data_IF_768292661297
#
_entry.id   IF_768292661297
#
_cell.length_a   1.000
_cell.length_b   1.000
_cell.length_c   1.000
_cell.angle_alpha   90.00
_cell.angle_beta   90.00
_cell.angle_gamma   90.00
#
_symmetry.space_group_name_H-M   'P 1'
#
loop_
_entity.id
_entity.type
_entity.pdbx_description
1 polymer ?
#
# COMPACT_ATOMS: atom_id res chain seq x y z
N UNK A 1 15.31 1.22 0.25
CA UNK A 1 14.40 0.52 0.54
C UNK A 1 13.83 -0.09 -0.60
N UNK A 2 14.13 -1.77 -0.61
CA UNK A 2 13.60 -2.65 -1.67
C UNK A 2 12.06 -2.39 -2.10
N UNK A 3 12.62 -2.72 -3.49
CA UNK A 3 11.20 -2.88 -4.30
C UNK A 3 10.35 -4.04 -3.90
N UNK A 4 8.71 -3.44 -3.97
CA UNK A 4 8.09 -4.41 -3.30
C UNK A 4 7.78 -6.00 -4.14
N UNK A 5 8.59 -5.86 -5.14
CA UNK A 5 8.70 -7.21 -6.14
C UNK A 5 9.84 -8.39 -5.55
N UNK A 6 10.74 -7.54 -4.28
CA UNK A 6 11.54 -8.16 -4.16
C UNK A 6 11.47 -9.24 -2.64
N UNK A 7 12.42 -10.16 -2.65
CA UNK A 7 11.63 -11.69 -1.56
C UNK A 7 11.09 -10.81 -0.32
N UNK A 8 9.97 -11.32 0.05
CA UNK A 8 9.59 -10.88 1.43
C UNK A 8 10.01 -12.33 2.30
N UNK A 9 9.93 -11.64 3.54
CA UNK A 9 10.11 -12.71 4.55
C UNK A 9 8.79 -12.34 5.70
N UNK A 10 7.49 -11.58 5.98
CA UNK A 10 6.48 -11.25 5.93
C UNK A 10 6.20 -10.72 4.96
N UNK A 11 4.42 -10.53 5.29
CA UNK A 11 3.10 -9.77 5.20
C UNK A 11 2.94 -9.27 6.20
N UNK A 12 2.38 -7.93 7.05
CA UNK A 12 1.87 -7.73 7.75
C UNK A 12 0.78 -7.41 7.63
N UNK A 13 -0.87 -7.21 8.28
CA UNK A 13 -2.39 -6.95 8.02
C UNK A 13 -2.39 -6.70 9.61
N UNK A 14 -3.78 -5.66 9.62
CA UNK A 14 -4.18 -5.81 10.69
C UNK A 14 -5.93 -6.19 10.78
N UNK A 15 -6.55 -6.92 11.61
CA UNK A 15 -7.92 -7.69 11.36
C UNK A 15 -8.66 -6.68 11.57
N UNK A 16 -9.64 -6.75 10.93
CA UNK A 16 -11.05 -5.74 10.56
C UNK A 16 -11.85 -5.86 11.72
N UNK A 17 -12.02 -4.63 11.66
CA UNK A 17 -12.80 -4.67 13.14
C UNK A 17 -13.69 -3.41 13.56
N UNK A 18 -13.32 -2.21 12.82
CA UNK A 18 -14.07 -1.14 12.98
C UNK A 18 -14.84 -0.88 11.93
N UNK A 19 -16.46 -1.13 13.34
CA UNK A 19 -17.66 -0.48 12.48
C UNK A 19 -18.05 0.40 12.16
N UNK A 20 -17.30 1.48 12.41
CA UNK A 20 -17.11 2.98 11.68
C UNK A 20 -16.87 3.33 10.23
N UNK A 21 -16.15 2.37 10.11
CA UNK A 21 -15.00 2.76 8.82
C UNK A 21 -15.92 1.15 7.50
N UNK A 22 -16.68 -0.08 8.48
CA UNK A 22 -17.88 -0.69 7.81
C UNK A 22 -18.94 -0.89 8.65
N UNK A 23 -19.75 0.06 8.91
CA UNK A 23 -21.15 -0.48 9.75
C UNK A 23 -21.78 -1.68 9.03
N UNK A 24 -21.74 -2.10 8.23
CA UNK A 24 -22.91 -2.91 7.58
C UNK A 24 -22.11 -4.11 6.86
N UNK A 25 -20.48 -3.92 6.37
CA UNK A 25 -20.05 -4.29 5.43
C UNK A 25 -18.90 -5.14 6.04
N UNK A 26 -18.74 -5.24 7.59
CA UNK A 26 -17.33 -5.84 8.02
C UNK A 26 -17.35 -7.05 7.82
N UNK A 27 -18.54 -7.89 7.87
CA UNK A 27 -18.60 -9.47 8.22
C UNK A 27 -17.39 -9.76 6.38
N UNK A 28 -18.36 -9.34 5.49
CA UNK A 28 -17.41 -9.42 4.08
C UNK A 28 -16.29 -9.47 3.93
N UNK A 29 -16.00 -7.99 4.47
CA UNK A 29 -14.62 -7.48 4.87
C UNK A 29 -13.77 -8.23 4.80
N UNK A 30 -14.16 -9.18 6.06
CA UNK A 30 -13.18 -10.16 6.81
C UNK A 30 -12.80 -11.21 5.86
N UNK A 31 -13.99 -11.45 4.72
CA UNK A 31 -13.65 -12.46 3.96
C UNK A 31 -12.39 -12.78 2.88
N UNK A 32 -12.96 -11.42 3.05
CA UNK A 32 -11.15 -10.58 1.97
C UNK A 32 -10.03 -10.95 2.52
N UNK A 33 -9.87 -10.54 3.58
CA UNK A 33 -8.82 -10.68 4.46
C UNK A 33 -8.26 -12.48 4.99
N UNK A 34 -9.20 -13.28 4.84
CA UNK A 34 -9.42 -14.61 4.70
C UNK A 34 -8.51 -15.28 3.46
N UNK A 35 -9.09 -14.46 2.41
CA UNK A 35 -8.45 -15.28 1.14
C UNK A 35 -7.16 -14.55 0.85
N UNK A 36 -7.00 -13.48 1.51
CA UNK A 36 -5.31 -13.02 1.36
C UNK A 36 -4.89 -13.16 1.96
N UNK A 37 -5.22 -13.97 3.07
CA UNK A 37 -4.22 -14.70 3.84
C UNK A 37 -3.83 -16.22 3.59
N UNK A 38 -4.88 -16.75 2.88
CA UNK A 38 -5.10 -18.09 2.27
C UNK A 38 -3.73 -18.04 1.35
N UNK A 39 -4.13 -17.11 0.19
CA UNK A 39 -3.60 -17.04 -0.66
C UNK A 39 -1.37 -16.82 -0.56
N UNK A 40 -1.40 -16.34 0.78
CA UNK A 40 0.02 -15.66 0.72
C UNK A 40 0.49 -16.54 1.85
N UNK A 41 -0.27 -17.12 2.60
CA UNK A 41 0.48 -17.74 3.63
C UNK A 41 1.42 -19.46 2.91
N UNK A 42 0.98 -19.65 2.05
CA UNK A 42 1.94 -20.88 1.19
C UNK A 42 2.87 -20.37 1.30
N UNK A 43 3.16 -18.95 0.94
CA UNK A 43 4.59 -18.30 0.33
C UNK A 43 5.80 -17.66 1.02
N UNK A 44 4.80 -17.44 2.05
CA UNK A 44 5.49 -16.65 3.08
C UNK A 44 4.79 -16.29 4.42
N UNK A 45 5.08 -15.73 5.92
CA UNK A 45 4.85 -15.29 6.79
C UNK A 45 4.13 -14.16 6.78
N UNK A 46 2.89 -14.54 7.70
CA UNK A 46 1.64 -13.39 7.70
C UNK A 46 1.81 -13.06 8.85
N UNK A 47 1.78 -11.49 9.51
CA UNK A 47 1.62 -11.56 10.80
C UNK A 47 0.27 -10.47 10.52
N UNK A 48 -0.68 -10.93 11.52
CA UNK A 48 -1.98 -10.25 11.80
C UNK A 48 -2.33 -9.42 13.17
N UNK A 49 -2.42 -8.16 13.23
CA UNK A 49 -2.45 -7.74 14.55
C UNK A 49 -4.02 -7.87 14.78
N UNK A 50 -4.49 -8.37 15.90
CA UNK A 50 -5.42 -8.18 16.74
C UNK A 50 -5.60 -7.63 18.11
N UNK A 51 -6.96 -6.92 18.25
CA UNK A 51 -7.11 -5.87 19.18
C UNK A 51 -7.36 -7.19 20.59
N UNK A 52 -7.91 -8.30 20.45
CA UNK A 52 -8.33 -8.82 21.52
C UNK A 52 -8.16 -10.46 21.20
N UNK A 53 -7.70 -11.17 22.36
CA UNK A 53 -7.84 -12.65 21.80
C UNK A 53 -8.97 -13.31 21.36
N UNK A 54 -10.05 -13.01 21.65
CA UNK A 54 -11.61 -12.76 20.90
C UNK A 54 -11.37 -13.13 19.18
N UNK A 55 -10.77 -11.85 18.93
CA UNK A 55 -11.16 -11.59 17.41
C UNK A 55 -9.33 -12.69 17.24
N UNK A 56 -8.27 -12.92 17.48
CA UNK A 56 -7.88 -14.05 17.45
C UNK A 56 -8.41 -14.98 17.48
N UNK A 57 -8.86 -15.88 17.97
CA UNK A 57 -9.75 -16.90 18.32
C UNK A 57 -10.97 -17.07 16.98
N UNK A 58 -11.65 -16.11 16.54
CA UNK A 58 -12.17 -15.85 15.35
C UNK A 58 -11.11 -15.77 13.74
N UNK A 59 -9.76 -15.21 14.09
CA UNK A 59 -9.27 -15.59 12.62
C UNK A 59 -8.75 -16.89 12.26
N UNK A 60 -8.31 -17.57 13.55
CA UNK A 60 -8.41 -19.21 14.10
C UNK A 60 -9.09 -19.94 13.31
N UNK A 61 -10.48 -19.72 13.52
CA UNK A 61 -11.19 -20.89 13.30
C UNK A 61 -12.20 -19.88 11.70
N UNK A 62 -12.06 -19.11 11.61
CA UNK A 62 -11.75 -19.15 9.76
C UNK A 62 -11.49 -19.28 8.73
N UNK A 63 -9.49 -19.56 9.41
CA UNK A 63 -8.85 -19.90 8.45
C UNK A 63 -8.59 -20.94 8.42
N UNK A 64 -9.09 -21.81 9.62
CA UNK A 64 -9.32 -23.47 9.36
C UNK A 64 -10.08 -24.31 8.99
N UNK A 65 -11.30 -23.21 8.81
CA UNK A 65 -12.50 -23.25 7.79
C UNK A 65 -12.08 -23.13 6.24
N UNK A 66 -11.41 -22.02 5.63
CA UNK A 66 -10.50 -22.14 4.63
C UNK A 66 -9.41 -23.11 4.49
N UNK A 67 -9.17 -23.82 4.86
CA UNK A 67 -8.13 -24.81 5.17
C UNK A 67 -6.61 -24.35 4.81
N UNK A 68 -6.31 -22.80 5.20
CA UNK A 68 -5.36 -22.20 4.55
C UNK A 68 -4.01 -22.79 5.46
N UNK A 69 -2.81 -22.05 4.94
CA UNK A 69 -1.60 -22.64 5.80
C UNK A 69 -1.19 -21.83 7.14
N UNK A 70 -1.83 -22.60 8.21
CA UNK A 70 -1.82 -21.91 9.21
C UNK A 70 -0.26 -21.68 10.39
N UNK A 71 0.31 -22.82 9.66
CA UNK A 71 1.54 -22.65 10.15
C UNK A 71 2.43 -21.70 9.98
N UNK A 72 2.09 -20.85 8.56
CA UNK A 72 2.99 -19.53 8.71
C UNK A 72 2.53 -18.27 8.91
N UNK A 73 1.10 -18.75 9.75
CA UNK A 73 0.50 -17.43 9.79
C UNK A 73 0.71 -17.20 11.56
N UNK A 74 1.02 -15.71 12.43
CA UNK A 74 1.14 -15.38 13.54
C UNK A 74 0.11 -14.45 14.23
N UNK A 75 -0.65 -14.64 14.38
CA UNK A 75 -1.59 -13.56 15.23
C UNK A 75 -1.09 -12.81 16.78
N UNK A 76 -0.56 -11.07 16.64
CA UNK A 76 -0.08 -10.52 17.54
C UNK A 76 -1.32 -9.68 17.89
N UNK A 77 -1.21 -10.06 19.35
CA UNK A 77 -2.57 -8.85 20.48
C UNK A 77 -1.31 -7.44 20.35
N UNK A 78 -1.51 -6.33 19.27
CA UNK A 78 -1.53 -5.36 19.29
C UNK A 78 -2.72 -4.61 18.54
N UNK A 79 -3.58 -3.67 19.81
CA UNK A 79 -4.28 -3.16 19.60
C UNK A 79 -3.88 -2.11 17.98
N UNK A 80 -4.91 -1.69 16.91
CA UNK A 80 -5.53 -0.77 16.43
C UNK A 80 -6.67 -0.16 16.41
N UNK A 81 -6.78 1.48 15.63
CA UNK A 81 -7.95 1.93 15.04
C UNK A 81 -8.44 1.37 14.22
N UNK A 82 -7.88 1.14 13.47
CA UNK A 82 -7.91 0.73 11.77
C UNK A 82 -7.44 -0.37 11.16
N UNK A 83 -7.07 -0.52 10.19
CA UNK A 83 -6.69 -1.91 9.05
C UNK A 83 -5.52 -1.16 8.34
N UNK A 84 -5.15 -0.20 8.19
CA UNK A 84 -4.57 0.52 7.07
C UNK A 84 -3.16 0.70 7.44
N UNK A 85 -2.45 -0.99 7.61
CA UNK A 85 -1.28 -1.23 7.72
C UNK A 85 0.24 -0.89 6.73
N UNK A 86 -0.37 -0.54 5.74
CA UNK A 86 0.23 0.55 4.50
C UNK A 86 0.75 1.90 4.93
N UNK A 87 0.01 3.04 5.72
CA UNK A 87 0.21 3.97 5.88
C UNK A 87 0.96 4.26 7.52
N UNK A 88 0.47 3.39 8.68
CA UNK A 88 1.12 3.35 9.57
C UNK A 88 2.13 2.04 9.93
N UNK A 89 2.12 1.65 9.43
CA UNK A 89 3.17 0.71 9.65
C UNK A 89 4.61 0.35 9.37
N UNK A 90 5.25 -0.14 9.71
CA UNK A 90 7.37 0.29 9.67
C UNK A 90 6.93 0.13 8.15
N UNK A 91 8.04 1.22 7.48
CA UNK A 91 8.58 1.32 6.06
C UNK A 91 9.54 1.01 6.37
N UNK A 92 10.06 -0.66 6.07
CA UNK A 92 11.18 -1.52 5.79
C UNK A 92 12.08 -0.91 4.95
N UNK A 93 13.77 -1.17 5.21
CA UNK A 93 14.57 -0.87 4.46
C UNK A 93 15.81 -1.85 5.05
N UNK A 94 16.67 -1.97 3.71
CA UNK A 94 18.02 -3.08 4.19
C UNK A 94 19.04 -2.30 3.72
N UNK A 95 20.20 -3.02 4.05
CA UNK A 95 21.70 -2.73 3.84
C UNK A 95 22.39 -4.23 3.43
N UNK A 96 23.56 -4.19 2.89
CA UNK A 96 24.30 -5.15 2.40
C UNK A 96 25.52 -5.14 3.84
N UNK A 97 24.94 -5.57 4.83
CA UNK A 97 25.70 -5.60 6.11
C UNK A 97 25.30 -7.13 6.58
N UNK A 98 26.19 -7.94 7.04
CA UNK A 98 26.06 -8.80 8.07
C UNK A 98 25.44 -8.67 9.44
N UNK A 99 25.81 -7.40 10.00
CA UNK A 99 25.28 -7.02 11.27
C UNK A 99 23.52 -6.10 10.46
N UNK A 100 23.14 -6.54 11.31
CA UNK A 100 21.21 -5.36 11.27
C UNK A 100 21.31 -5.19 9.27
N UNK A 101 21.05 -6.26 9.26
CA UNK A 101 20.52 -5.96 7.33
C UNK A 101 19.37 -6.02 7.67
N UNK A 102 18.64 -5.41 8.25
CA UNK A 102 17.16 -4.76 8.35
C UNK A 102 16.62 -4.13 9.17
N UNK A 103 16.47 -2.86 9.16
CA UNK A 103 15.92 -1.69 9.93
C UNK A 103 14.02 -1.53 8.97
N UNK A 104 13.71 -0.06 9.67
CA UNK A 104 12.62 0.42 9.39
C UNK A 104 12.83 1.71 9.75
N UNK A 105 11.97 2.28 8.83
CA UNK A 105 11.60 4.25 9.35
C UNK A 105 10.56 4.10 10.02
N UNK A 106 10.06 4.83 11.46
CA UNK A 106 9.15 4.98 11.78
C UNK A 106 8.96 6.64 11.97
N UNK A 107 7.54 6.94 11.17
CA UNK A 107 7.05 8.19 10.59
C UNK A 107 6.21 8.53 11.49
N UNK A 108 5.83 9.82 11.63
CA UNK A 108 5.00 10.44 12.01
C UNK A 108 3.34 9.67 11.54
N UNK A 109 2.05 9.48 11.90
CA UNK A 109 1.03 9.27 11.54
C UNK A 109 -0.01 10.04 12.52
N UNK A 110 -0.42 10.81 11.81
CA UNK A 110 -1.47 11.61 11.93
C UNK A 110 -3.05 12.07 11.55
N UNK A 111 -3.18 10.59 11.04
CA UNK A 111 -4.69 10.37 10.41
C UNK A 111 -4.71 10.74 9.44
N UNK A 112 -3.81 10.90 8.20
CA UNK A 112 -4.25 11.33 7.23
C UNK A 112 -4.27 13.11 6.73
N UNK A 113 -4.04 13.85 7.98
CA UNK A 113 -3.53 15.12 7.77
C UNK A 113 -4.81 15.44 8.96
N UNK A 114 -4.89 14.84 10.03
CA UNK A 114 -5.98 14.98 11.15
C UNK A 114 -7.51 15.01 10.45
N UNK A 115 -7.62 14.31 9.58
CA UNK A 115 -9.21 14.12 9.35
C UNK A 115 -9.60 13.05 10.33
N UNK A 116 -9.13 12.26 10.78
CA UNK A 116 -9.52 11.20 11.44
C UNK A 116 -9.12 11.98 13.32
N UNK A 117 -10.14 11.65 14.10
CA UNK A 117 -9.18 12.30 15.19
C UNK A 117 -9.17 11.39 16.54
N UNK A 118 -9.21 9.75 16.18
CA UNK A 118 -8.50 8.81 17.02
C UNK A 118 -7.62 8.18 15.99
N UNK A 119 -6.47 8.29 16.11
CA UNK A 119 -4.94 7.50 15.42
C UNK A 119 -4.00 6.91 16.53
N UNK A 120 -4.05 7.24 17.64
CA UNK A 120 -2.98 7.48 18.39
C UNK A 120 -2.43 5.98 18.34
N UNK A 121 -3.40 4.64 18.81
CA UNK A 121 -3.44 3.08 18.72
C UNK A 121 -2.49 3.06 17.17
N UNK A 122 -3.07 3.39 16.19
CA UNK A 122 -2.01 3.42 14.83
C UNK A 122 -0.74 3.76 15.15
N UNK A 123 -0.56 5.14 15.10
CA UNK A 123 0.53 5.93 15.33
C UNK A 123 1.79 4.78 16.13
N UNK A 124 1.32 4.21 16.95
CA UNK A 124 2.00 3.25 18.09
C UNK A 124 3.21 2.25 17.05
N UNK A 125 2.14 2.01 16.54
CA UNK A 125 2.18 0.23 15.58
C UNK A 125 4.12 -0.04 15.05
N UNK A 126 4.20 0.89 14.56
CA UNK A 126 5.82 0.55 13.85
C UNK A 126 6.71 0.78 15.45
N UNK A 127 6.50 1.56 16.51
CA UNK A 127 6.99 1.32 17.69
C UNK A 127 6.60 -0.05 18.51
N UNK A 128 5.65 -0.02 18.75
CA UNK A 128 5.52 -1.60 19.34
C UNK A 128 5.79 -2.65 18.73
N UNK A 129 5.85 -2.89 17.00
CA UNK A 129 6.90 -3.88 16.31
C UNK A 129 8.29 -3.70 16.04
N UNK A 130 8.70 -2.63 16.85
CA UNK A 130 10.24 -2.45 17.07
C UNK A 130 11.07 -3.37 18.48
N UNK A 131 10.15 -3.18 19.03
CA UNK A 131 10.17 -4.25 20.42
C UNK A 131 10.05 -5.31 20.13
N UNK A 132 9.44 -5.76 18.97
CA UNK A 132 9.08 -7.49 18.49
C UNK A 132 10.05 -7.78 17.94
N UNK A 133 10.38 -7.36 16.71
CA UNK A 133 11.47 -7.65 15.69
C UNK A 133 12.98 -7.38 15.84
N UNK A 134 12.83 -6.70 17.29
CA UNK A 134 14.53 -6.68 17.67
C UNK A 134 15.79 -5.80 16.52
N UNK A 135 15.19 -5.48 15.54
CA UNK A 135 15.62 -3.97 14.49
C UNK A 135 16.08 -2.76 14.64
N UNK A 136 17.32 -2.91 13.82
CA UNK A 136 17.24 -0.81 14.34
C UNK A 136 16.25 -0.12 13.80
N UNK A 137 15.68 0.98 14.43
CA UNK A 137 14.44 1.77 14.46
C UNK A 137 15.25 3.02 13.69
N UNK A 138 14.49 4.02 12.69
CA UNK A 138 14.93 5.15 12.67
C UNK A 138 13.96 6.04 12.85
N UNK A 139 13.57 6.94 13.65
CA UNK A 139 12.59 7.91 13.74
C UNK A 139 12.53 9.38 13.19
N UNK A 140 11.59 9.54 12.50
CA UNK A 140 12.09 10.88 11.38
C UNK A 140 10.23 11.89 12.45
N UNK A 141 10.93 13.18 12.33
CA UNK A 141 10.29 14.53 12.37
C UNK A 141 9.29 15.06 11.63
N UNK A 142 8.77 13.58 10.47
CA UNK A 142 8.16 14.38 9.45
C UNK A 142 6.74 13.28 9.12
N UNK A 143 5.32 13.63 9.03
CA UNK A 143 4.71 13.29 8.32
C UNK A 143 4.53 12.63 7.07
N UNK A 144 4.09 11.03 6.99
CA UNK A 144 4.27 10.77 6.05
C UNK A 144 3.48 9.52 5.70
N UNK A 145 3.00 8.58 5.39
CA UNK A 145 2.07 7.46 5.17
C UNK A 145 2.86 6.55 3.98
N UNK A 146 3.31 5.65 4.50
CA UNK A 146 3.44 4.34 3.19
C UNK A 146 3.05 4.56 1.86
N UNK A 147 1.49 4.67 1.82
CA UNK A 147 0.97 4.46 0.83
C UNK A 147 0.96 6.14 -0.26
N UNK A 148 1.76 6.64 0.69
CA UNK A 148 2.18 8.30 0.08
C UNK A 148 3.67 8.09 -0.95
N UNK A 149 3.96 6.68 -0.99
CA UNK A 149 5.52 6.88 -1.81
C UNK A 149 5.34 5.21 -2.19
N UNK A 150 6.22 5.08 -3.28
CA UNK A 150 6.98 3.78 -4.42
C UNK A 150 7.91 4.24 -4.26
N UNK A 151 8.65 3.15 -4.81
CA UNK A 151 10.04 2.84 -4.94
C UNK A 151 10.15 1.72 -6.35
N UNK A 152 11.28 2.02 -6.90
CA UNK A 152 11.57 1.18 -7.60
C UNK A 152 12.72 0.18 -7.00
N UNK A 153 13.23 0.32 -5.77
CA UNK A 153 14.74 -0.77 -5.64
C UNK A 153 15.96 -0.40 -6.41
N UNK A 154 15.61 0.43 -7.04
CA UNK A 154 17.11 0.93 -7.63
C UNK A 154 17.33 2.51 -7.49
N UNK A 155 16.90 3.03 -6.89
CA UNK A 155 17.21 4.33 -6.67
C UNK A 155 15.99 5.85 -6.71
N UNK A 156 14.86 5.03 -7.74
CA UNK A 156 13.41 5.60 -7.83
C UNK A 156 12.42 6.06 -6.71
N UNK A 157 11.84 6.70 -6.59
CA UNK A 157 10.65 7.21 -5.77
C UNK A 157 9.92 7.99 -6.36
N UNK A 158 8.60 7.25 -6.51
CA UNK A 158 7.16 7.79 -6.77
C UNK A 158 6.69 8.87 -5.21
N UNK A 159 6.28 10.12 -5.77
CA UNK A 159 4.89 10.67 -4.67
C UNK A 159 4.37 11.49 -5.59
N UNK A 160 3.33 12.07 -4.74
CA UNK A 160 2.35 13.19 -5.16
C UNK A 160 2.53 14.44 -4.66
N UNK A 161 2.59 15.43 -5.26
CA UNK A 161 2.17 16.74 -4.96
C UNK A 161 1.50 17.34 -3.91
N UNK A 162 -0.48 16.76 -4.42
CA UNK A 162 -1.06 16.84 -3.25
C UNK A 162 -0.92 16.29 -2.06
N UNK A 163 -0.70 15.17 -1.71
CA UNK A 163 -0.46 14.71 -0.40
C UNK A 163 0.81 14.88 0.23
N UNK A 164 2.20 14.97 -0.12
CA UNK A 164 3.29 15.11 0.82
C UNK A 164 3.43 16.92 0.93
N UNK A 165 3.04 17.73 -0.57
CA UNK A 165 3.16 19.35 -0.34
C UNK A 165 1.81 19.45 0.13
N UNK A 166 1.04 18.70 0.86
CA UNK A 166 -0.35 18.95 1.75
C UNK A 166 0.19 19.82 2.90
N UNK A 167 -0.50 21.37 3.12
CA UNK A 167 -0.38 21.55 4.94
C UNK A 167 -1.13 21.04 5.47
N UNK A 168 -1.34 19.89 5.54
CA UNK A 168 -2.19 19.39 6.70
C UNK A 168 -0.71 17.90 7.09
N UNK A 169 0.21 18.00 5.95
CA UNK A 169 1.14 17.06 6.48
C UNK A 169 2.25 17.83 7.24
N UNK A 170 3.44 18.74 6.16
CA UNK A 170 4.20 19.02 6.46
C UNK A 170 4.51 20.61 6.16
N UNK A 171 3.88 21.30 7.10
CA UNK A 171 3.51 22.68 6.39
C UNK A 171 4.75 23.46 6.58
N UNK A 172 6.04 23.19 6.92
CA UNK A 172 6.91 24.10 7.10
C UNK A 172 7.73 23.66 6.40
N UNK A 173 8.32 22.46 5.40
CA UNK A 173 8.60 22.19 4.92
C UNK A 173 8.91 22.52 3.45
N UNK A 174 9.67 22.43 2.61
CA UNK A 174 9.45 22.57 1.31
C UNK A 174 9.80 21.48 0.66
N UNK A 175 9.38 21.31 -0.61
CA UNK A 175 9.70 20.24 -1.60
C UNK A 175 11.08 19.55 -1.29
N UNK A 176 11.88 20.70 -1.48
CA UNK A 176 13.54 20.35 -1.45
C UNK A 176 13.78 19.34 -0.38
N UNK A 177 13.47 19.73 0.84
CA UNK A 177 13.60 19.41 1.86
C UNK A 177 12.74 18.16 2.25
N UNK A 178 11.77 18.05 1.50
CA UNK A 178 11.32 16.41 1.79
C UNK A 178 11.90 15.71 0.81
N UNK A 179 12.06 15.73 -0.38
CA UNK A 179 13.16 15.18 -1.75
C UNK A 179 14.42 14.75 -0.54
N UNK A 180 14.77 15.69 0.36
CA UNK A 180 16.00 15.33 1.35
C UNK A 180 15.62 14.50 2.30
N UNK A 181 14.47 14.19 2.75
CA UNK A 181 14.10 13.28 4.18
C UNK A 181 13.64 11.93 3.28
N UNK A 182 13.46 11.58 2.32
CA UNK A 182 12.90 10.24 0.99
C UNK A 182 14.03 10.05 0.81
N UNK A 183 15.58 10.92 0.11
CA UNK A 183 16.68 9.98 -0.34
C UNK A 183 17.22 9.73 0.68
N UNK A 184 17.56 10.08 1.87
CA UNK A 184 18.19 10.01 2.99
C UNK A 184 17.94 8.77 3.55
N UNK A 185 16.03 8.67 3.83
CA UNK A 185 15.79 7.82 4.57
C UNK A 185 15.55 6.13 4.03
N UNK A 186 14.92 6.26 2.45
CA UNK A 186 14.66 5.31 2.06
C UNK A 186 15.90 4.88 0.75
N UNK A 187 17.09 5.73 0.52
CA UNK A 187 18.31 5.19 -0.09
C UNK A 187 17.88 5.54 -1.71
N UNK A 188 17.01 6.26 -2.02
CA UNK A 188 16.71 6.62 -3.52
C UNK A 188 17.77 7.81 -3.82
N UNK A 189 18.14 8.02 -5.10
CA UNK A 189 18.92 9.38 -5.47
C UNK A 189 17.56 10.60 -6.25
N UNK A 190 16.47 9.62 -7.13
CA UNK A 190 15.57 10.59 -7.73
C UNK A 190 14.02 10.45 -6.62
N UNK A 191 13.31 11.55 -6.57
CA UNK A 191 11.87 11.29 -6.58
C UNK A 191 11.46 12.09 -7.75
N UNK A 192 10.55 11.56 -8.21
CA UNK A 192 9.74 11.80 -9.03
C UNK A 192 8.07 12.20 -8.92
N UNK A 193 7.68 13.37 -8.73
CA UNK A 193 6.62 13.70 -8.59
C UNK A 193 5.42 13.99 -9.27
N UNK A 194 4.48 13.16 -9.66
CA UNK A 194 2.97 13.39 -9.58
C UNK A 194 1.96 14.21 -9.26
N UNK A 195 1.26 15.10 -9.95
CA UNK A 195 0.51 15.58 -9.39
C UNK A 195 -1.09 15.26 -7.88
N UNK A 196 -2.05 15.37 -9.01
CA UNK A 196 -3.31 14.89 -8.21
C UNK A 196 -4.00 13.59 -7.79
N UNK A 197 -4.51 13.27 -6.83
CA UNK A 197 -4.87 11.99 -6.60
C UNK A 197 -6.46 11.76 -7.74
N UNK A 198 -7.14 10.67 -7.50
CA UNK A 198 -8.47 10.37 -7.94
C UNK A 198 -9.37 10.76 -6.94
N UNK A 199 -10.80 11.15 -7.51
CA UNK A 199 -11.36 11.57 -6.50
C UNK A 199 -12.27 10.56 -5.78
N UNK A 200 -12.47 10.89 -4.55
CA UNK A 200 -13.18 10.27 -3.57
C UNK A 200 -11.96 9.54 -2.74
N UNK A 201 -10.54 9.93 -2.74
CA UNK A 201 -9.65 9.31 -2.40
C UNK A 201 -9.55 10.48 -0.82
N UNK A 202 -9.70 9.92 0.48
CA UNK A 202 -9.47 10.91 1.39
C UNK A 202 -7.68 10.74 1.67
N UNK A 203 -6.96 10.17 0.91
CA UNK A 203 -5.56 10.59 1.66
C UNK A 203 -4.91 11.74 0.94
N UNK A 204 -5.46 12.57 0.40
CA UNK A 204 -5.31 13.39 -0.50
C UNK A 204 -4.24 13.16 -1.28
N UNK A 205 -4.32 12.60 -2.17
CA UNK A 205 -3.73 11.70 -3.28
C UNK A 205 -2.48 10.63 -3.23
N UNK A 206 -2.70 9.55 -2.71
CA UNK A 206 -1.39 8.76 -2.55
C UNK A 206 -1.57 7.76 -3.46
N UNK A 207 0.01 7.84 -4.00
CA UNK A 207 0.73 7.32 -4.71
C UNK A 207 0.17 5.49 -5.49
N UNK A 208 -0.27 4.97 -4.21
CA UNK A 208 -0.40 3.54 -4.39
C UNK A 208 -2.11 3.55 -5.53
N UNK A 209 -2.99 4.23 -5.29
CA UNK A 209 -4.08 4.32 -6.15
C UNK A 209 -3.52 4.77 -7.53
N UNK A 210 -2.96 5.69 -7.50
CA UNK A 210 -2.43 6.25 -9.11
C UNK A 210 -1.24 5.34 -10.11
N UNK A 211 -0.11 5.29 -9.61
CA UNK A 211 1.13 4.68 -10.03
C UNK A 211 1.70 3.42 -8.93
N UNK A 212 2.13 2.35 -10.04
CA UNK A 212 2.98 1.46 -9.34
C UNK A 212 4.29 1.41 -9.99
N UNK A 213 5.35 0.73 -9.56
CA UNK A 213 6.93 0.33 -10.69
C UNK A 213 5.93 -1.24 -10.24
N UNK A 214 5.93 -2.40 -11.42
CA UNK A 214 6.26 -3.42 -11.54
C UNK A 214 7.73 -3.74 -11.74
N UNK A 215 8.43 -3.81 -12.45
CA UNK A 215 10.34 -3.67 -12.46
C UNK A 215 11.03 -2.58 -12.08
N UNK A 216 12.79 -2.37 -12.28
CA UNK A 216 13.27 -1.27 -11.91
C UNK A 216 12.88 -0.19 -12.90
N UNK A 217 12.10 -0.30 -14.24
CA UNK A 217 12.35 0.96 -15.15
C UNK A 217 10.74 0.60 -15.99
N UNK A 218 10.17 -0.27 -15.12
CA UNK A 218 8.40 0.24 -15.91
C UNK A 218 7.53 -0.11 -14.86
N UNK A 219 6.57 0.96 -14.72
CA UNK A 219 5.46 1.60 -14.10
C UNK A 219 4.46 1.66 -14.33
N UNK A 220 3.08 1.01 -14.08
CA UNK A 220 1.71 1.19 -14.54
C UNK A 220 1.22 2.19 -13.62
N UNK A 221 0.40 2.74 -14.65
CA UNK A 221 -0.56 4.18 -14.72
C UNK A 221 -1.95 4.04 -14.71
N UNK A 222 -2.66 4.27 -13.66
CA UNK A 222 -4.04 4.61 -13.79
C UNK A 222 -4.50 5.65 -14.66
N UNK A 223 -5.28 5.13 -16.11
CA UNK A 223 -5.80 6.11 -17.16
C UNK A 223 -7.02 6.15 -17.24
N UNK A 224 -7.89 7.28 -17.33
CA UNK A 224 -9.33 6.77 -17.16
C UNK A 224 -9.84 7.34 -18.87
N UNK A 225 -10.73 6.67 -19.98
CA UNK A 225 -10.81 6.89 -21.05
C UNK A 225 -11.85 7.90 -21.29
N UNK A 226 -12.85 8.00 -20.37
CA UNK A 226 -13.97 9.02 -20.47
C UNK A 226 -13.53 10.24 -20.15
N UNK A 227 -13.56 11.10 -21.12
CA UNK A 227 -12.88 12.57 -20.82
C UNK A 227 -13.70 13.51 -20.35
N UNK A 228 -15.28 12.96 -19.72
CA UNK A 228 -16.25 13.42 -18.68
C UNK A 228 -16.19 13.27 -17.79
N UNK A 229 -15.39 12.54 -17.27
CA UNK A 229 -14.91 11.50 -15.86
C UNK A 229 -13.94 12.36 -15.50
N UNK A 230 -14.27 13.11 -13.89
CA UNK A 230 -13.42 13.88 -12.92
C UNK A 230 -12.39 13.48 -12.77
N UNK A 231 -12.12 12.15 -12.97
CA UNK A 231 -10.39 11.57 -12.46
C UNK A 231 -9.73 12.06 -14.40
N UNK A 232 -10.66 11.85 -15.15
CA UNK A 232 -9.80 12.04 -16.33
C UNK A 232 -8.59 13.41 -16.12
N UNK A 233 -8.99 14.28 -16.48
CA UNK A 233 -7.75 15.78 -15.81
C UNK A 233 -6.77 15.09 -15.18
N UNK A 234 -7.02 14.46 -14.19
CA UNK A 234 -5.80 14.15 -13.33
C UNK A 234 -5.00 13.01 -13.33
N UNK A 235 -5.54 11.98 -13.95
CA UNK A 235 -4.65 11.03 -14.46
C UNK A 235 -3.78 11.35 -15.58
N UNK A 236 -4.62 11.68 -16.61
CA UNK A 236 -4.03 12.10 -18.04
C UNK A 236 -2.60 13.40 -17.80
N UNK A 237 -2.89 14.11 -16.30
CA UNK A 237 -1.43 14.87 -16.23
C UNK A 237 -0.62 13.69 -15.73
N UNK A 238 -0.98 13.09 -14.95
CA UNK A 238 0.01 12.09 -14.15
C UNK A 238 0.58 11.08 -15.13
N UNK A 239 -0.04 10.46 -16.37
CA UNK A 239 0.46 9.65 -17.40
C UNK A 239 1.34 10.48 -18.12
N UNK A 240 1.28 11.93 -18.14
CA UNK A 240 1.87 12.86 -18.92
C UNK A 240 3.47 13.09 -18.27
N UNK A 241 3.69 13.70 -16.77
CA UNK A 241 4.19 13.42 -16.43
C UNK A 241 5.23 12.25 -16.26
N UNK A 242 4.13 10.88 -16.01
CA UNK A 242 5.27 9.49 -16.58
C UNK A 242 6.11 9.49 -17.25
N UNK A 243 5.68 9.75 -18.96
CA UNK A 243 5.86 9.64 -20.07
C UNK A 243 7.27 10.35 -20.23
N UNK A 244 7.68 11.33 -19.63
CA UNK A 244 8.89 12.62 -19.78
C UNK A 244 9.57 12.22 -18.51
N UNK A 245 9.28 11.23 -17.58
CA UNK A 245 10.21 11.30 -16.19
C UNK A 245 11.27 10.60 -16.74
N UNK A 246 12.31 10.45 -15.77
CA UNK A 246 13.47 9.61 -15.95
C UNK A 246 13.98 9.29 -14.80
N UNK A 247 14.00 7.64 -14.51
CA UNK A 247 14.90 6.82 -13.49
C UNK A 247 16.44 7.36 -12.92
N UNK A 248 17.09 6.90 -12.23
CA UNK A 248 17.87 7.08 -11.39
C UNK A 248 18.81 7.41 -12.12
N UNK A 249 18.83 6.59 -13.33
CA UNK A 249 20.05 6.86 -14.48
C UNK A 249 20.33 7.49 -15.67
N UNK A 250 18.89 8.15 -15.45
CA UNK A 250 18.96 9.50 -16.25
C UNK A 250 18.11 7.84 -17.77
N UNK A 251 17.89 6.74 -17.82
CA UNK A 251 16.77 6.60 -18.65
C UNK A 251 15.18 6.69 -18.80
N UNK A 252 14.53 6.63 -19.63
CA UNK A 252 13.11 7.30 -19.64
C UNK A 252 12.18 5.85 -18.91
N UNK A 253 11.66 6.20 -18.30
CA UNK A 253 10.35 5.00 -17.81
C UNK A 253 9.29 4.25 -18.68
N UNK A 254 8.99 3.42 -18.74
CA UNK A 254 8.48 2.34 -19.31
C UNK A 254 7.08 2.76 -19.18
N UNK A 255 5.86 3.23 -19.56
CA UNK A 255 4.93 3.60 -18.78
C UNK A 255 3.75 2.36 -19.33
N UNK A 256 3.41 1.97 -18.06
CA UNK A 256 2.30 0.71 -18.90
C UNK A 256 0.50 1.46 -18.22
N UNK A 257 -0.36 1.51 -19.00
CA UNK A 257 -1.85 1.74 -18.92
C UNK A 257 -2.55 1.18 -18.20
N UNK A 258 -3.08 1.11 -17.26
CA UNK A 258 -4.04 0.55 -16.27
C UNK A 258 -5.18 1.05 -16.86
N UNK A 259 -6.63 0.69 -16.97
CA UNK A 259 -7.94 0.88 -16.88
C UNK A 259 -8.23 1.69 -15.49
N UNK A 260 -8.94 2.33 -15.53
CA UNK A 260 -9.40 3.01 -14.05
C UNK A 260 -10.93 2.03 -14.10
N UNK A 261 -11.31 1.61 -12.97
CA UNK A 261 -12.81 1.56 -12.80
C UNK A 261 -13.86 2.44 -12.88
N UNK A 262 -15.30 1.62 -13.38
CA UNK A 262 -16.30 2.67 -13.65
C UNK A 262 -16.39 3.21 -12.41
N UNK A 263 -17.04 4.54 -12.19
CA UNK A 263 -17.26 4.83 -11.04
C UNK A 263 -18.01 4.29 -10.01
N UNK A 264 -17.48 3.95 -8.93
CA UNK A 264 -17.91 3.61 -7.97
C UNK A 264 -19.10 4.42 -7.06
N UNK A 265 -19.63 4.24 -6.48
CA UNK A 265 -20.67 5.31 -5.28
C UNK A 265 -20.94 4.03 -3.90
N UNK A 266 -20.50 5.19 -2.77
CA UNK A 266 -21.62 4.74 -1.69
C UNK A 266 -21.91 5.88 -0.54
N UNK A 267 -23.00 5.91 -0.32
CA UNK A 267 -23.97 7.03 0.11
C UNK A 267 -23.93 8.11 -0.87
N UNK A 268 -23.93 8.51 -1.66
CA UNK A 268 -23.52 9.47 -2.81
C UNK A 268 -22.43 9.80 -3.06
N UNK A 269 -21.24 9.01 -2.18
CA UNK A 269 -19.88 9.91 -2.08
C UNK A 269 -19.36 8.39 -3.33
N UNK A 270 -18.16 9.41 -4.08
CA UNK A 270 -17.69 8.43 -5.23
C UNK A 270 -16.33 7.90 -4.63
N UNK A 271 -16.52 6.40 -4.40
CA UNK A 271 -15.03 5.87 -3.73
C UNK A 271 -13.74 5.39 -4.45
N UNK A 272 -12.70 5.65 -3.91
CA UNK A 272 -11.17 5.67 -4.47
C UNK A 272 -11.26 4.21 -4.97
N UNK A 273 -12.14 3.56 -6.11
CA UNK A 273 -11.58 2.14 -6.50
C UNK A 273 -10.62 2.34 -7.57
N UNK A 274 -9.53 1.78 -7.73
CA UNK A 274 -7.99 1.89 -8.23
C UNK A 274 -7.14 0.51 -8.14
N UNK A 275 -7.51 -0.07 -9.80
CA UNK A 275 -6.15 -1.29 -9.86
C UNK A 275 -5.25 -1.18 -9.39
N UNK A 276 -4.42 -0.18 -9.41
CA UNK A 276 -2.83 0.36 -9.15
C UNK A 276 -3.17 0.03 -7.34
N UNK A 277 -4.14 -0.14 -6.83
CA UNK A 277 -3.74 -0.61 -5.24
C UNK A 277 -3.45 -2.31 -5.12
N UNK A 278 -2.91 -2.46 -6.00
CA UNK A 278 -2.70 -4.32 -5.97
C UNK A 278 -1.36 -4.80 -5.29
N UNK A 279 -1.23 -5.66 -4.39
CA UNK A 279 -0.03 -5.88 -4.17
C UNK A 279 0.69 -6.82 -4.39
N UNK A 280 2.65 -6.58 -4.46
CA UNK A 280 3.24 -7.64 -5.16
C UNK A 280 3.99 -8.70 -4.13
N UNK A 281 3.48 -9.99 -3.85
CA UNK A 281 3.96 -10.86 -2.76
C UNK A 281 4.83 -11.91 -3.39
N UNK A 282 5.33 -12.81 -2.82
CA UNK A 282 6.48 -14.04 -3.31
C UNK A 282 5.99 -14.32 -4.91
N UNK A 283 5.09 -14.91 -4.52
CA UNK A 283 4.81 -15.79 -5.76
C UNK A 283 3.39 -15.11 -6.26
N UNK A 284 2.59 -14.84 -5.60
CA UNK A 284 1.69 -14.16 -6.16
C UNK A 284 1.08 -12.51 -5.83
N UNK A 285 0.36 -12.27 -6.82
CA UNK A 285 0.19 -10.57 -6.98
C UNK A 285 -1.68 -10.29 -6.38
N UNK A 286 -1.96 -9.43 -5.58
CA UNK A 286 -3.32 -9.86 -4.84
C UNK A 286 -3.58 -8.20 -5.66
N UNK A 287 -4.64 -8.44 -6.55
CA UNK A 287 -5.36 -7.13 -7.34
C UNK A 287 -7.00 -6.86 -6.36
N UNK A 288 -6.87 -5.88 -6.38
CA UNK A 288 -8.52 -5.50 -6.34
C UNK A 288 -9.65 -5.57 -7.58
N UNK A 289 -11.03 -6.28 -7.58
CA UNK A 289 -11.26 -6.27 -8.46
C UNK A 289 -12.91 -5.75 -8.20
N UNK A 290 -13.65 -5.28 -9.07
CA UNK A 290 -14.79 -4.55 -8.33
C UNK A 290 -16.10 -5.16 -9.44
N UNK A 291 -15.81 -6.32 -9.77
CA UNK A 291 -16.98 -6.66 -10.39
C UNK A 291 -17.45 -5.58 -11.35
N UNK A 292 -16.54 -5.26 -11.86
CA UNK A 292 -16.42 -4.38 -13.20
C UNK A 292 -16.29 -4.88 -14.58
N UNK A 293 -16.33 -4.02 -15.62
CA UNK A 293 -16.00 -4.26 -17.01
C UNK A 293 -14.50 -4.33 -17.72
N UNK A 294 -13.33 -3.84 -16.49
CA UNK A 294 -12.14 -3.63 -17.28
C UNK A 294 -11.46 -4.98 -15.69
N UNK A 295 -12.25 -5.62 -15.33
CA UNK A 295 -11.44 -6.50 -14.25
C UNK A 295 -11.11 -7.33 -14.80
N UNK A 296 -11.41 -8.03 -15.93
CA UNK A 296 -10.56 -8.89 -17.05
C UNK A 296 -9.29 -8.28 -17.48
N UNK A 297 -9.03 -7.18 -17.97
CA UNK A 297 -8.01 -6.22 -18.67
C UNK A 297 -7.47 -5.93 -17.62
N UNK A 298 -7.36 -5.29 -16.39
CA UNK A 298 -6.94 -4.69 -15.34
C UNK A 298 -5.72 -6.24 -14.68
N UNK A 299 -6.73 -7.33 -14.88
CA UNK A 299 -6.08 -9.07 -14.33
C UNK A 299 -5.13 -9.09 -15.59
N UNK A 300 -5.20 -9.47 -16.42
CA UNK A 300 -4.34 -9.78 -18.13
C UNK A 300 -3.65 -8.94 -18.00
N UNK A 301 -3.39 -7.50 -18.05
CA UNK A 301 -1.95 -6.91 -18.20
C UNK A 301 -1.32 -7.21 -17.25
N UNK A 302 -1.65 -7.09 -15.28
CA UNK A 302 -1.07 -7.73 -14.18
C UNK A 302 -0.72 -8.73 -14.65
N UNK A 303 -1.08 -9.91 -15.23
CA UNK A 303 -0.83 -10.91 -15.29
C UNK A 303 0.67 -10.80 -16.44
N UNK A 304 0.85 -10.50 -17.45
CA UNK A 304 1.97 -10.35 -18.48
C UNK A 304 2.63 -9.55 -18.15
N UNK A 305 2.99 -8.25 -17.09
CA UNK A 305 3.74 -7.89 -16.56
C UNK A 305 4.71 -8.71 -15.20
N UNK A 306 4.14 -9.65 -14.45
CA UNK A 306 3.89 -10.38 -13.04
C UNK A 306 4.42 -12.12 -13.79
N UNK A 307 5.04 -12.15 -15.26
CA UNK A 307 4.87 -13.92 -15.77
C UNK A 307 5.15 -14.55 -14.51
N UNK A 308 6.20 -14.51 -13.88
CA UNK A 308 6.99 -15.41 -12.60
C UNK A 308 5.76 -15.47 -11.11
N UNK A 309 4.87 -14.81 -11.23
CA UNK A 309 3.67 -14.50 -10.49
C UNK A 309 2.34 -15.35 -10.62
N UNK A 310 1.21 -15.75 -9.63
CA UNK A 310 0.13 -16.03 -10.22
C UNK A 310 -0.74 -14.44 -9.65
N UNK A 311 -1.28 -13.93 -10.75
CA UNK A 311 -1.89 -12.64 -10.16
C UNK A 311 -3.53 -13.39 -9.71
N UNK A 312 -4.12 -12.82 -8.16
CA UNK A 312 -5.44 -13.07 -8.37
C UNK A 312 -6.55 -11.77 -8.19
N UNK A 313 -7.30 -11.66 -8.68
CA UNK A 313 -8.70 -11.24 -8.33
C UNK A 313 -9.04 -11.37 -6.82
N UNK A 314 -9.27 -10.62 -6.18
CA UNK A 314 -10.04 -10.21 -5.06
C UNK A 314 -11.21 -8.98 -5.04
N UNK A 315 -12.44 -9.84 -4.83
CA UNK A 315 -13.29 -8.93 -4.67
C UNK A 315 -13.24 -7.72 -3.66
N UNK A 316 -13.32 -6.13 -3.88
CA UNK A 316 -12.90 -5.03 -3.37
C UNK A 316 -14.17 -3.90 -2.99
N UNK A 317 -15.27 -4.62 -3.43
CA UNK A 317 -16.58 -3.56 -3.33
C UNK A 317 -17.01 -3.42 -1.89
N UNK A 318 -16.77 -4.21 -0.71
CA UNK A 318 -17.13 -3.66 0.39
C UNK A 318 -15.78 -2.93 1.02
N UNK A 319 -14.24 -3.60 0.69
CA UNK A 319 -13.55 -3.11 1.08
C UNK A 319 -13.12 -1.98 1.10
N UNK A 320 -13.29 -1.16 -0.47
CA UNK A 320 -13.43 -0.20 -0.86
C UNK A 320 -14.03 0.88 0.06
N UNK A 321 -15.26 0.71 0.42
CA UNK A 321 -16.17 1.63 1.18
C UNK A 321 -15.20 2.06 2.52
N UNK A 322 -14.58 1.47 2.61
CA UNK A 322 -13.62 2.26 3.94
C UNK A 322 -12.26 2.95 3.52
N UNK A 323 -12.81 3.55 2.01
CA UNK A 323 -11.46 4.49 1.28
C UNK A 323 -10.26 3.99 0.92
N UNK A 324 -9.88 2.64 1.15
CA UNK A 324 -8.69 1.94 0.56
C UNK A 324 -8.62 -0.03 -0.08
N UNK A 325 -7.78 -0.28 -0.35
CA UNK A 325 -8.05 -1.54 -0.99
C UNK A 325 -7.13 -2.69 -0.60
N UNK A 326 -6.22 -3.21 -1.26
CA UNK A 326 -5.50 -4.50 -0.96
C UNK A 326 -4.13 -3.92 -0.43
N UNK A 327 -3.40 -2.86 -1.41
CA UNK A 327 -2.38 -2.36 -1.20
C UNK A 327 -2.20 -1.88 0.37
N UNK A 328 -3.55 -1.01 0.42
CA UNK A 328 -3.52 0.34 1.59
C UNK A 328 -3.21 -0.79 2.76
N UNK A 329 -3.75 -2.14 3.04
CA UNK A 329 -4.15 -2.54 4.45
C UNK A 329 -3.16 -4.02 4.17
N UNK A 330 -1.56 -3.83 3.23
CA UNK A 330 -0.84 -4.82 3.44
C UNK A 330 0.58 -4.04 3.79
N UNK A 331 1.35 -4.66 4.51
CA UNK A 331 2.84 -3.62 4.63
C UNK A 331 3.78 -5.25 4.48
N UNK A 332 4.73 -4.92 3.61
CA UNK A 332 6.02 -5.81 3.23
C UNK A 332 7.26 -5.84 4.14
N UNK A 333 7.38 -7.15 4.56
CA UNK A 333 8.34 -6.98 5.54
C UNK A 333 9.55 -7.87 4.85
N UNK A 334 10.58 -6.79 3.35
CA UNK A 334 11.66 -7.80 2.90
C UNK A 334 12.67 -8.79 3.54
N UNK A 335 13.19 -9.58 2.96
CA UNK A 335 13.96 -10.74 2.78
C UNK A 335 15.27 -9.50 3.20
N UNK A 336 16.18 -9.87 4.33
CA UNK A 336 17.43 -9.00 4.27
C UNK A 336 18.34 -9.98 3.30
N UNK A 337 19.08 -9.34 3.00
CA UNK A 337 20.70 -9.08 1.85
C UNK A 337 21.06 -10.48 3.07
N UNK A 338 21.50 -11.92 2.61
CA UNK A 338 22.67 -12.38 2.91
C UNK A 338 24.03 -12.03 3.37
#
# INVERSE_FOLDING_TARGET
MPAEWCGHSATWLSWPHNLETWPTKLASVREVWIQMITLLAPHERIYVLVNEERSADEVRARLETARAATENVTLLKIPTIDVWMRDYGPTFVTRSAPENPLAFNDWIFNGWGGKYPSYELDERVARDLASLLHVPVFRHDIVLEGGSIEVNGAGTCLTTEQCLLNQNRNPQLTRAEIDGFLKDSLGVSDVIWLGEGIVGDDTDGHIDDIARFVNPTTVTCIVEANSRDENYRFLEENYERLQIAVDQNGAKLSVVKLPCPDPMYDGGVRLPASYANFYIANEVVLVPIFDDAHDVEALGLLQELFPNRKVHGLRCNDVVAGLGAIHCVTQQQPQAAR
#
